data_IF_268029639424
#
_entry.id   IF_268029639424
#
_cell.length_a   1.000
_cell.length_b   1.000
_cell.length_c   1.000
_cell.angle_alpha   90.00
_cell.angle_beta   90.00
_cell.angle_gamma   90.00
#
_symmetry.space_group_name_H-M   'P 1'
#
loop_
_entity.id
_entity.type
_entity.pdbx_description
1 polymer ?
#
# COMPACT_ATOMS: atom_id res chain seq x y z
N UNK A 1 3.39 9.83 21.33
CA UNK A 1 4.14 9.46 20.20
C UNK A 1 5.17 8.21 20.53
N UNK A 2 5.34 7.02 19.61
CA UNK A 2 5.83 5.57 19.93
C UNK A 2 5.89 4.82 18.68
N UNK A 3 6.70 3.97 18.99
CA UNK A 3 6.82 3.41 17.45
C UNK A 3 5.71 2.24 16.98
N UNK A 4 5.71 1.65 16.05
CA UNK A 4 6.51 2.20 14.90
C UNK A 4 6.23 3.48 14.09
N UNK A 5 7.54 3.98 13.81
CA UNK A 5 7.57 5.31 13.00
C UNK A 5 7.85 5.10 11.46
N UNK A 6 7.32 6.37 11.26
CA UNK A 6 6.83 6.07 9.24
C UNK A 6 8.28 7.01 8.66
N UNK A 7 8.33 8.35 9.97
CA UNK A 7 9.50 9.07 9.33
C UNK A 7 9.75 9.98 10.43
N UNK A 8 10.77 10.57 10.65
CA UNK A 8 11.44 12.07 11.37
C UNK A 8 10.09 12.35 12.20
N UNK A 9 10.03 12.45 13.59
CA UNK A 9 8.60 13.13 14.26
C UNK A 9 7.16 12.57 13.88
N UNK A 10 7.28 11.12 13.40
CA UNK A 10 5.21 11.00 12.77
C UNK A 10 5.62 9.42 13.48
N UNK A 11 4.61 8.87 14.36
CA UNK A 11 4.41 7.28 14.30
C UNK A 11 3.86 6.99 13.14
N UNK A 12 3.85 5.30 12.44
CA UNK A 12 3.46 5.43 11.34
C UNK A 12 1.94 4.90 11.42
N UNK A 13 0.78 4.56 12.83
CA UNK A 13 0.07 4.89 12.80
C UNK A 13 -0.55 6.18 13.05
N UNK A 14 -0.15 7.29 13.40
CA UNK A 14 -0.36 8.50 13.41
C UNK A 14 -0.36 9.13 11.52
N UNK A 15 0.57 8.39 10.86
CA UNK A 15 0.53 8.56 9.52
C UNK A 15 -0.58 7.59 8.69
N UNK A 16 -0.96 6.85 8.93
CA UNK A 16 -2.06 5.73 8.45
C UNK A 16 -3.07 6.45 8.63
N UNK A 17 -3.69 7.22 10.20
CA UNK A 17 -5.05 7.76 10.42
C UNK A 17 -5.03 9.14 9.03
N UNK A 18 -3.75 9.86 9.47
CA UNK A 18 -3.72 11.09 8.21
C UNK A 18 -4.41 10.52 6.85
N UNK A 19 -3.28 9.91 6.11
CA UNK A 19 -3.88 8.86 5.03
C UNK A 19 -5.45 8.43 4.87
N UNK A 20 -5.63 7.65 5.90
CA UNK A 20 -7.45 7.68 6.16
C UNK A 20 -8.11 8.32 6.31
N UNK A 21 -7.59 9.62 6.61
CA UNK A 21 -8.82 10.60 6.71
C UNK A 21 -9.23 11.06 5.32
N UNK A 22 -7.69 11.44 4.76
CA UNK A 22 -7.90 12.08 3.19
C UNK A 22 -8.27 10.86 2.37
N UNK A 23 -8.06 10.19 2.10
CA UNK A 23 -8.45 9.12 1.61
C UNK A 23 -10.13 9.05 1.69
N UNK A 24 -10.60 9.12 2.32
CA UNK A 24 -12.27 8.76 2.72
C UNK A 24 -13.10 9.88 2.15
N UNK A 25 -12.28 11.13 2.83
CA UNK A 25 -12.55 12.37 2.14
C UNK A 25 -12.51 13.11 0.61
N UNK A 26 -11.51 12.75 0.37
CA UNK A 26 -11.23 13.23 -1.02
C UNK A 26 -11.56 12.08 -1.97
N UNK A 27 -12.12 10.37 -1.97
CA UNK A 27 -12.40 9.79 -3.00
C UNK A 27 -13.40 8.92 -2.04
N UNK A 28 -13.87 8.42 -1.42
CA UNK A 28 -14.76 7.43 -0.39
C UNK A 28 -16.33 8.41 -1.28
N UNK A 29 -16.22 9.31 0.03
CA UNK A 29 -16.97 10.10 -0.04
C UNK A 29 -17.82 11.02 -1.47
N UNK A 30 -16.83 10.98 -2.34
CA UNK A 30 -16.97 11.32 -3.79
C UNK A 30 -17.44 10.42 -4.52
N UNK A 31 -17.54 9.14 -4.16
CA UNK A 31 -18.04 7.76 -4.82
C UNK A 31 -17.21 7.61 -5.73
N UNK A 32 -16.02 7.42 -5.63
CA UNK A 32 -14.89 7.13 -6.63
C UNK A 32 -14.72 5.78 -7.05
N UNK A 33 -15.70 4.92 -5.83
CA UNK A 33 -15.68 3.70 -5.81
C UNK A 33 -16.06 3.26 -6.90
N UNK A 34 -17.86 3.81 -7.02
CA UNK A 34 -17.95 3.50 -8.65
C UNK A 34 -17.94 3.85 -9.81
N UNK A 35 -16.78 4.23 -10.17
CA UNK A 35 -15.55 4.35 -11.19
C UNK A 35 -15.28 2.70 -11.22
N UNK A 36 -14.61 2.53 -9.75
CA UNK A 36 -13.64 1.28 -9.52
C UNK A 36 -13.82 0.08 -9.45
N UNK A 37 -15.33 0.05 -9.33
CA UNK A 37 -16.63 -1.03 -9.65
C UNK A 37 -16.18 -1.22 -11.23
N UNK A 38 -17.08 0.06 -12.01
CA UNK A 38 -16.76 0.18 -13.15
C UNK A 38 -15.92 -0.79 -13.62
N UNK A 39 -14.59 -0.33 -13.44
CA UNK A 39 -13.73 -0.63 -14.31
C UNK A 39 -13.09 -2.69 -13.92
N UNK A 40 -13.81 -2.93 -12.95
CA UNK A 40 -13.50 -4.57 -12.03
C UNK A 40 -14.39 -4.71 -13.03
N UNK A 41 -16.04 -4.58 -12.52
CA UNK A 41 -16.66 -5.69 -13.78
C UNK A 41 -16.20 -5.79 -15.08
N UNK A 42 -15.58 -5.36 -15.85
CA UNK A 42 -15.18 -5.40 -17.83
C UNK A 42 -14.36 -6.42 -16.81
N UNK A 43 -12.90 -6.77 -16.39
CA UNK A 43 -12.47 -8.09 -15.98
C UNK A 43 -12.66 -9.03 -15.11
N UNK A 44 -14.06 -9.03 -14.38
CA UNK A 44 -14.87 -9.65 -13.51
C UNK A 44 -14.65 -10.96 -14.56
N UNK A 45 -14.98 -11.45 -15.93
CA UNK A 45 -15.12 -12.74 -16.27
C UNK A 45 -13.63 -13.44 -16.29
N UNK A 46 -12.48 -12.68 -16.41
CA UNK A 46 -11.14 -13.12 -16.16
C UNK A 46 -10.71 -13.43 -14.58
N UNK A 47 -11.44 -12.67 -14.07
CA UNK A 47 -10.93 -13.30 -12.77
C UNK A 47 -11.39 -14.83 -12.26
N UNK A 48 -10.84 -15.56 -11.38
CA UNK A 48 -11.33 -16.75 -10.44
C UNK A 48 -12.46 -16.84 -10.07
N UNK A 49 -13.41 -17.04 -10.19
CA UNK A 49 -15.49 -17.84 -9.74
C UNK A 49 -15.88 -16.48 -10.36
N UNK A 50 -15.29 -15.56 -11.06
CA UNK A 50 -16.43 -14.19 -11.32
C UNK A 50 -16.90 -13.47 -10.54
N UNK A 51 -15.55 -12.89 -9.22
CA UNK A 51 -16.55 -12.55 -8.12
C UNK A 51 -17.27 -11.62 -8.79
N UNK A 52 -18.14 -11.26 -7.65
CA UNK A 52 -19.46 -9.72 -7.64
C UNK A 52 -18.12 -8.57 -6.29
N UNK A 53 -18.12 -7.18 -7.03
CA UNK A 53 -17.47 -6.24 -6.49
C UNK A 53 -18.73 -5.06 -5.24
N UNK A 54 -19.31 -5.73 -4.36
CA UNK A 54 -20.16 -4.82 -3.41
C UNK A 54 -19.22 -3.72 -3.32
N UNK A 55 -20.00 -2.13 -3.59
CA UNK A 55 -19.64 -0.71 -3.42
C UNK A 55 -18.78 -0.76 -1.63
N UNK A 56 -19.10 -1.41 -0.99
CA UNK A 56 -18.56 -1.24 0.14
C UNK A 56 -16.91 -2.18 0.46
N UNK A 57 -16.64 -2.97 -0.58
CA UNK A 57 -15.63 -3.86 -0.76
C UNK A 57 -15.02 -3.17 -1.12
N UNK A 58 -15.34 -2.10 -2.27
CA UNK A 58 -14.51 -1.03 -3.39
C UNK A 58 -13.70 -0.50 -2.27
N UNK A 59 -14.64 0.04 -1.44
CA UNK A 59 -13.98 1.00 -0.90
C UNK A 59 -13.09 0.74 0.33
N UNK A 60 -13.21 0.25 0.83
CA UNK A 60 -12.10 -0.63 1.95
C UNK A 60 -11.27 -1.10 1.10
N UNK A 61 -10.80 -1.34 -0.11
CA UNK A 61 -10.12 -1.81 -0.62
C UNK A 61 -9.43 -0.53 -0.96
N UNK A 62 -9.93 0.46 -1.42
CA UNK A 62 -9.32 1.76 -1.86
C UNK A 62 -8.51 2.25 -0.66
N UNK A 63 -9.35 1.91 0.43
CA UNK A 63 -9.11 2.84 2.17
C UNK A 63 -7.48 1.99 2.17
N UNK A 64 -7.66 0.54 2.17
CA UNK A 64 -6.54 -0.12 2.57
C UNK A 64 -5.34 -0.27 0.96
N UNK A 65 -6.09 -0.03 0.59
CA UNK A 65 -4.13 0.65 -0.34
C UNK A 65 -3.46 1.69 0.20
N UNK A 66 -4.26 2.83 0.42
CA UNK A 66 -3.82 3.78 0.90
C UNK A 66 -2.90 3.90 2.31
N UNK A 67 -3.70 3.14 3.09
CA UNK A 67 -3.06 3.21 4.55
C UNK A 67 -2.13 1.91 4.41
N UNK A 68 -1.84 1.16 3.79
CA UNK A 68 -0.89 0.16 3.89
C UNK A 68 0.45 0.91 3.21
N UNK A 69 0.52 1.53 2.23
CA UNK A 69 1.75 1.63 1.37
C UNK A 69 3.16 2.00 2.57
N UNK A 70 2.92 1.77 3.33
CA UNK A 70 4.25 2.44 4.00
C UNK A 70 4.14 1.12 5.20
N UNK A 71 3.77 0.09 5.30
CA UNK A 71 3.79 -0.65 6.85
C UNK A 71 4.87 -1.31 6.65
N UNK A 72 5.30 -1.53 5.88
CA UNK A 72 7.25 -2.55 5.30
C UNK A 72 8.12 -1.73 5.97
N UNK A 73 8.31 -0.08 6.51
CA UNK A 73 8.77 0.86 7.37
C UNK A 73 8.39 -0.22 8.91
N UNK A 74 7.45 -0.65 9.38
CA UNK A 74 7.59 -1.56 10.60
C UNK A 74 8.44 -2.59 10.50
N UNK A 75 8.89 -3.02 9.61
CA UNK A 75 10.37 -3.78 9.96
C UNK A 75 11.22 -3.19 10.90
N UNK A 76 11.95 -3.85 11.47
CA UNK A 76 13.15 -3.73 13.04
C UNK A 76 14.34 -3.26 12.35
N UNK A 77 14.61 -3.42 10.85
CA UNK A 77 15.55 -2.51 9.77
C UNK A 77 15.61 -1.46 9.65
N UNK A 78 14.57 -0.79 9.42
CA UNK A 78 13.85 0.50 9.25
C UNK A 78 13.70 1.09 10.91
N UNK A 79 13.14 0.30 11.76
CA UNK A 79 12.74 1.25 12.93
C UNK A 79 14.14 1.43 13.97
N UNK A 80 15.46 0.34 13.50
CA UNK A 80 16.34 0.72 13.98
C UNK A 80 17.21 1.77 13.80
N UNK A 81 16.81 2.76 12.55
CA UNK A 81 17.18 3.64 12.52
C UNK A 81 16.97 4.94 13.35
N UNK A 82 15.83 4.88 13.77
CA UNK A 82 15.19 6.09 14.43
C UNK A 82 15.20 5.53 16.17
N UNK A 83 14.81 6.80 16.73
CA UNK A 83 14.55 6.49 18.21
C UNK A 83 12.99 5.74 18.62
N UNK A 84 13.03 5.93 20.00
CA UNK A 84 11.16 5.53 20.20
C UNK A 84 10.64 7.09 20.15
N UNK A 85 11.35 8.12 20.06
CA UNK A 85 10.51 9.42 20.07
C UNK A 85 10.06 9.49 18.54
N UNK A 86 10.69 8.51 17.61
CA UNK A 86 10.64 8.78 16.04
C UNK A 86 11.85 9.79 15.66
N UNK A 87 12.90 10.48 16.59
CA UNK A 87 13.67 11.03 16.03
C UNK A 87 15.06 10.61 15.18
N UNK A 88 15.64 11.06 14.36
CA UNK A 88 16.46 10.52 13.42
C UNK A 88 16.67 10.85 11.99
N UNK A 89 17.30 10.15 11.12
CA UNK A 89 17.68 10.04 10.01
C UNK A 89 17.26 8.34 9.25
N UNK A 90 16.02 7.91 8.71
CA UNK A 90 15.68 7.22 8.55
C UNK A 90 15.47 6.81 6.17
N UNK A 91 16.28 6.00 6.07
CA UNK A 91 15.94 5.98 4.45
C UNK A 91 15.69 4.66 3.99
N UNK A 92 14.80 4.08 3.65
CA UNK A 92 14.97 2.50 3.22
C UNK A 92 13.94 2.07 2.00
N UNK A 93 14.76 2.08 0.63
CA UNK A 93 13.98 1.93 -0.14
C UNK A 93 12.96 0.64 -0.77
N UNK A 94 13.59 -0.14 -0.01
CA UNK A 94 12.95 -1.33 -0.34
C UNK A 94 11.48 -1.59 0.72
N UNK A 95 11.54 -0.63 1.64
CA UNK A 95 9.79 -0.76 2.33
C UNK A 95 8.85 -1.05 1.56
N UNK A 96 8.63 -0.03 0.29
CA UNK A 96 7.24 -0.95 -0.50
C UNK A 96 7.16 -2.33 -0.83
N UNK A 97 8.27 -2.92 -1.04
CA UNK A 97 8.33 -4.40 -0.98
C UNK A 97 7.70 -4.84 0.05
N UNK A 98 8.50 -4.50 1.52
CA UNK A 98 8.08 -5.08 2.58
C UNK A 98 6.63 -4.69 3.01
N UNK A 99 5.84 -3.56 2.21
CA UNK A 99 4.92 -3.69 2.24
C UNK A 99 3.58 -4.58 1.65
N UNK A 100 4.08 -4.96 0.81
CA UNK A 100 3.54 -5.81 -0.11
C UNK A 100 3.58 -6.95 0.50
N UNK A 101 4.29 -7.34 0.70
CA UNK A 101 4.90 -8.26 1.15
C UNK A 101 4.13 -8.84 3.18
N UNK A 102 4.19 -7.65 3.78
CA UNK A 102 3.50 -7.56 4.77
C UNK A 102 1.64 -7.83 4.68
N UNK A 103 1.29 -7.07 3.46
CA UNK A 103 -0.55 -6.89 3.06
C UNK A 103 -1.31 -8.51 2.77
N UNK A 104 -0.01 -9.01 2.31
CA UNK A 104 -0.24 -10.44 1.16
C UNK A 104 -0.25 -11.19 2.58
N UNK A 105 0.48 -11.60 3.44
CA UNK A 105 0.55 -12.14 4.85
C UNK A 105 -0.62 -11.65 5.81
N UNK A 106 -0.87 -10.72 5.79
CA UNK A 106 -1.81 -9.74 6.96
C UNK A 106 -2.88 -10.31 6.41
N UNK A 107 -3.15 -10.31 5.20
CA UNK A 107 -4.94 -10.24 4.98
C UNK A 107 -5.12 -12.25 4.73
N UNK A 108 -6.02 -12.46 5.59
CA UNK A 108 -6.73 -13.81 5.92
C UNK A 108 -7.07 -14.70 4.61
N UNK A 109 -7.77 -13.59 4.36
CA UNK A 109 -8.70 -14.00 3.20
C UNK A 109 -8.13 -13.91 1.87
N UNK A 110 -8.60 -14.90 0.71
CA UNK A 110 -8.04 -14.92 -0.67
C UNK A 110 -8.46 -13.76 -1.85
N UNK A 111 -8.35 -12.52 -1.55
CA UNK A 111 -9.13 -11.75 -1.91
C UNK A 111 -8.90 -10.99 -3.24
N UNK A 112 -10.55 -11.50 -4.42
CA UNK A 112 -9.63 -11.53 -5.72
C UNK A 112 -9.15 -9.70 -6.08
N UNK A 113 -9.00 -8.95 -4.73
CA UNK A 113 -8.39 -7.59 -5.27
C UNK A 113 -7.07 -7.26 -4.95
N UNK A 114 -6.59 -8.47 -3.75
CA UNK A 114 -5.29 -8.59 -3.15
C UNK A 114 -4.35 -8.41 -4.18
N UNK A 115 -3.93 -8.58 -5.19
CA UNK A 115 -3.46 -8.87 -6.86
C UNK A 115 -3.24 -7.37 -6.93
N UNK A 116 -4.38 -6.61 -7.17
CA UNK A 116 -4.35 -5.06 -7.45
C UNK A 116 -3.84 -4.17 -6.18
N UNK A 117 -4.82 -4.11 -5.26
CA UNK A 117 -4.08 -3.45 -4.15
C UNK A 117 -2.24 -3.38 -3.69
N UNK A 118 -2.13 -4.71 -3.46
CA UNK A 118 -0.48 -4.98 -3.37
C UNK A 118 0.51 -4.64 -4.45
N UNK A 119 -0.11 -4.39 -5.90
CA UNK A 119 0.68 -4.07 -6.69
C UNK A 119 0.64 -2.21 -6.88
N UNK A 120 -0.11 -1.69 -6.26
CA UNK A 120 -0.36 -0.28 -6.07
C UNK A 120 0.49 0.01 -4.95
N UNK A 121 0.48 -0.46 -4.16
CA UNK A 121 1.12 -0.26 -2.68
C UNK A 121 2.67 -0.38 -2.95
N UNK A 122 3.09 -1.35 -4.41
CA UNK A 122 4.45 -1.23 -5.08
C UNK A 122 5.10 -0.65 -5.82
N UNK A 123 3.82 -0.10 -6.34
CA UNK A 123 4.31 1.26 -7.19
C UNK A 123 4.13 2.55 -6.82
N UNK A 124 3.97 3.29 -5.50
CA UNK A 124 3.64 4.09 -4.87
C UNK A 124 4.79 5.39 -4.77
N UNK A 125 5.89 4.85 -5.26
CA UNK A 125 6.84 6.24 -4.63
C UNK A 125 7.32 6.39 -6.53
N UNK A 126 7.78 7.97 -6.24
CA UNK A 126 7.79 9.00 -7.55
C UNK A 126 8.17 8.67 -8.77
N UNK A 127 8.21 7.10 -9.02
CA UNK A 127 8.80 7.22 -10.88
C UNK A 127 7.52 5.92 -11.00
N UNK A 128 6.44 5.28 -9.99
CA UNK A 128 5.70 4.60 -10.61
C UNK A 128 6.48 3.15 -11.32
N UNK A 129 7.11 2.37 -11.19
CA UNK A 129 8.00 1.61 -11.34
C UNK A 129 8.20 0.64 -10.41
N UNK A 130 8.17 -0.61 -11.79
CA UNK A 130 8.54 -2.15 -11.01
C UNK A 130 9.72 -2.00 -10.33
N UNK A 131 9.32 -2.43 -8.73
CA UNK A 131 11.68 -2.94 -7.97
C UNK A 131 12.21 -3.52 -9.13
N UNK A 132 12.87 -2.90 -9.10
CA UNK A 132 13.83 -4.18 -10.14
C UNK A 132 14.40 -5.40 -9.06
N UNK A 133 14.80 -6.69 -9.68
CA UNK A 133 15.76 -7.24 -8.92
C UNK A 133 16.25 -7.24 -7.83
N UNK A 134 16.79 -6.60 -7.95
CA UNK A 134 18.12 -5.89 -7.04
C UNK A 134 17.71 -5.26 -5.64
N UNK A 135 16.41 -4.66 -5.65
CA UNK A 135 15.26 -3.89 -4.85
C UNK A 135 14.83 -5.28 -4.01
N UNK A 136 14.36 -6.43 -5.03
CA UNK A 136 13.67 -7.61 -4.56
C UNK A 136 14.55 -8.27 -3.48
N UNK A 137 15.71 -8.62 -4.30
CA UNK A 137 17.09 -9.25 -3.53
C UNK A 137 17.44 -8.78 -2.43
N UNK A 138 17.68 -7.07 -2.34
CA UNK A 138 17.61 -6.26 -0.89
C UNK A 138 16.82 -6.39 0.21
N UNK A 139 15.22 -6.18 -0.42
CA UNK A 139 14.03 -7.17 0.79
C UNK A 139 14.40 -8.24 1.45
N UNK A 140 14.67 -9.13 0.33
CA UNK A 140 15.15 -10.43 0.80
C UNK A 140 16.12 -10.53 2.02
N UNK A 141 17.49 -10.11 1.62
CA UNK A 141 18.18 -9.70 2.55
C UNK A 141 17.98 -9.12 3.49
N UNK A 142 17.41 -8.02 3.83
CA UNK A 142 16.61 -7.67 4.95
C UNK A 142 15.53 -8.40 6.06
N UNK A 143 14.74 -9.22 5.32
CA UNK A 143 14.22 -10.12 6.37
C UNK A 143 14.79 -11.21 6.30
N UNK A 144 16.04 -11.62 5.57
CA UNK A 144 17.17 -12.61 6.40
C UNK A 144 17.62 -12.78 7.38
N UNK A 145 18.22 -11.04 7.97
CA UNK A 145 19.10 -10.29 8.54
C UNK A 145 17.87 -10.55 10.22
N UNK A 146 16.43 -10.95 9.57
CA UNK A 146 15.54 -10.37 11.24
C UNK A 146 14.40 -9.38 10.67
N UNK A 147 13.39 -10.31 10.18
CA UNK A 147 12.17 -9.34 9.16
C UNK A 147 10.90 -9.22 10.50
N UNK A 148 11.30 -9.26 11.23
CA UNK A 148 10.73 -8.96 13.12
C UNK A 148 9.64 -7.72 12.42
N UNK A 149 8.06 -7.43 13.15
CA UNK A 149 7.69 -6.43 12.82
C UNK A 149 7.79 -5.83 14.18
N UNK A 150 7.25 -4.33 14.28
CA UNK A 150 7.59 -3.68 15.25
C UNK A 150 6.15 -3.10 15.28
N UNK A 151 5.73 -3.06 16.58
CA UNK A 151 3.78 -2.80 16.82
C UNK A 151 2.50 -3.63 16.02
N UNK A 152 3.05 -4.93 15.88
CA UNK A 152 2.52 -5.84 14.70
C UNK A 152 1.08 -5.98 15.91
N UNK A 153 0.40 -5.91 17.11
CA UNK A 153 -0.60 -5.71 17.51
C UNK A 153 -1.53 -4.53 17.37
N UNK A 154 -0.61 -3.03 17.09
CA UNK A 154 -1.29 -1.76 17.01
C UNK A 154 -1.37 -2.08 15.50
N UNK A 155 -0.73 -3.03 14.30
CA UNK A 155 -1.10 -2.77 13.20
C UNK A 155 -2.23 -3.45 12.83
N UNK A 156 -2.18 -4.41 13.56
CA UNK A 156 -3.33 -5.44 13.16
C UNK A 156 -4.96 -4.55 13.82
N UNK A 157 -4.67 -4.01 15.19
CA UNK A 157 -5.74 -3.54 15.30
C UNK A 157 -6.38 -2.69 14.66
N UNK A 158 -5.40 -1.89 14.07
CA UNK A 158 -5.93 -0.57 13.34
C UNK A 158 -6.19 -1.22 11.73
N UNK A 159 -5.46 -2.26 11.16
CA UNK A 159 -6.24 -2.59 9.86
C UNK A 159 -7.57 -3.48 9.96
N UNK A 160 -8.01 -4.15 11.30
CA UNK A 160 -9.12 -4.81 12.06
C UNK A 160 -10.67 -3.37 11.60
N UNK A 161 -10.14 -2.32 11.72
CA UNK A 161 -11.03 -1.58 11.47
C UNK A 161 -11.98 -1.78 10.05
N UNK A 162 -11.24 -2.00 9.08
CA UNK A 162 -11.13 -2.35 7.38
C UNK A 162 -12.38 -3.36 7.73
N UNK A 163 -13.50 -3.51 7.25
CA UNK A 163 -14.70 -4.40 7.73
C UNK A 163 -14.58 -5.51 6.13
N UNK A 164 -14.61 -5.36 5.10
CA UNK A 164 -14.71 -5.92 4.35
C UNK A 164 -13.33 -7.10 3.97
N UNK A 165 -12.72 -6.97 4.85
CA UNK A 165 -10.61 -7.83 4.87
C UNK A 165 -11.19 -8.55 6.14
N UNK A 166 -10.09 -9.89 6.21
CA UNK A 166 -10.22 -10.55 7.40
C UNK A 166 -8.47 -10.11 7.86
N UNK A 167 -8.21 -9.82 8.98
CA UNK A 167 -6.50 -10.09 8.95
C UNK A 167 -6.22 -11.00 9.91
N UNK A 168 -4.90 -11.11 9.69
CA UNK A 168 -3.91 -11.74 10.85
C UNK A 168 -2.98 -10.89 11.77
N UNK A 169 -2.37 -11.09 12.89
CA UNK A 169 -1.46 -10.19 13.26
C UNK A 169 -0.06 -10.55 12.67
N UNK A 170 0.90 -10.02 12.13
CA UNK A 170 1.99 -10.17 11.67
C UNK A 170 2.77 -9.61 12.60
N UNK A 171 3.47 -10.70 12.61
CA UNK A 171 4.76 -10.36 13.85
C UNK A 171 6.05 -10.72 12.94
N UNK A 172 6.55 -11.07 11.89
CA UNK A 172 7.43 -11.16 11.02
C UNK A 172 7.09 -11.20 9.63
N UNK A 173 8.08 -10.78 8.65
CA UNK A 173 7.94 -11.08 7.54
C UNK A 173 9.20 -11.74 6.76
N UNK A 174 9.01 -13.04 5.67
CA UNK A 174 10.26 -14.13 5.59
C UNK A 174 10.15 -13.71 4.11
N UNK A 175 11.30 -14.04 3.56
CA UNK A 175 11.79 -14.37 2.18
C UNK A 175 10.65 -14.80 1.03
N UNK A 176 10.06 -15.82 2.11
CA UNK A 176 8.97 -16.33 1.47
C UNK A 176 7.82 -15.16 1.12
N UNK A 177 7.56 -14.52 2.34
CA UNK A 177 6.57 -13.84 2.19
C UNK A 177 6.93 -12.99 0.86
N UNK A 178 7.96 -12.50 0.45
CA UNK A 178 8.84 -11.51 -0.54
C UNK A 178 8.31 -11.99 -1.87
N UNK A 179 8.94 -13.13 -2.19
CA UNK A 179 8.62 -14.37 -3.44
C UNK A 179 6.74 -14.49 -3.83
N UNK A 180 5.97 -14.77 -2.85
CA UNK A 180 4.93 -14.53 -3.07
C UNK A 180 4.44 -12.88 -3.79
N UNK A 181 4.66 -11.99 -3.34
CA UNK A 181 4.44 -11.28 -3.63
C UNK A 181 5.19 -10.48 -5.27
N UNK A 182 5.99 -11.60 -5.62
CA UNK A 182 6.43 -11.26 -6.96
C UNK A 182 5.25 -12.39 -8.15
N UNK A 183 4.35 -12.96 -7.22
CA UNK A 183 3.51 -13.59 -8.26
C UNK A 183 2.14 -12.78 -8.20
N UNK A 184 1.89 -12.03 -7.38
CA UNK A 184 0.72 -10.83 -7.07
C UNK A 184 1.56 -10.09 -8.53
N UNK A 185 2.27 -9.43 -8.44
CA UNK A 185 2.84 -8.45 -9.35
C UNK A 185 2.49 -9.00 -10.79
N UNK A 186 3.20 -10.51 -10.47
CA UNK A 186 3.12 -10.95 -12.33
C UNK A 186 1.67 -11.20 -13.17
N UNK A 187 0.69 -11.46 -11.41
CA UNK A 187 -0.46 -11.37 -11.92
C UNK A 187 -1.03 -10.16 -12.81
N UNK A 188 -0.69 -9.10 -11.97
CA UNK A 188 -1.49 -7.65 -12.82
C UNK A 188 -0.63 -6.97 -14.32
N UNK A 189 0.81 -7.25 -13.75
CA UNK A 189 1.32 -6.59 -14.70
C UNK A 189 1.83 -7.96 -16.10
N UNK A 190 2.26 -8.76 -15.67
CA UNK A 190 2.50 -9.74 -16.65
C UNK A 190 1.56 -10.86 -16.72
N UNK A 191 0.10 -10.55 -16.27
CA UNK A 191 -0.94 -11.02 -16.64
C UNK A 191 -0.90 -11.47 -18.23
N UNK A 192 -0.62 -12.50 -18.86
CA UNK A 192 -1.30 -12.70 -20.04
C UNK A 192 -2.17 -13.70 -20.22
N UNK A 193 -3.26 -13.53 -20.36
CA UNK A 193 -4.31 -14.62 -21.05
C UNK A 193 -3.34 -15.50 -21.92
N UNK A 194 -3.74 -16.42 -22.08
CA UNK A 194 -3.15 -17.84 -22.89
C UNK A 194 -2.34 -17.10 -24.49
N UNK A 195 -2.57 -16.12 -24.77
CA UNK A 195 -2.47 -15.44 -25.66
C UNK A 195 -0.81 -13.93 -25.34
N UNK A 196 -0.52 -13.74 -24.25
CA UNK A 196 1.12 -13.39 -24.21
C UNK A 196 0.75 -11.74 -24.08
N UNK A 197 -0.39 -11.26 -23.66
CA UNK A 197 -0.22 -9.51 -23.70
C UNK A 197 -1.34 -9.27 -22.43
N UNK A 198 -0.33 -8.52 -21.71
CA UNK A 198 -1.14 -7.70 -20.36
C UNK A 198 -2.85 -7.18 -21.16
N UNK A 199 -3.78 -7.37 -20.82
CA UNK A 199 -5.17 -6.68 -21.11
C UNK A 199 -4.71 -5.11 -20.46
N UNK A 200 -4.84 -3.80 -21.03
CA UNK A 200 -4.82 -2.56 -21.11
C UNK A 200 -5.76 -2.37 -19.24
N UNK A 201 -6.72 -3.11 -19.88
CA UNK A 201 -7.85 -3.05 -18.60
C UNK A 201 -6.92 -3.71 -17.18
N UNK A 202 -6.34 -4.92 -16.96
CA UNK A 202 -5.67 -4.95 -15.53
C UNK A 202 -4.95 -3.98 -14.93
N UNK A 203 -3.98 -3.10 -16.07
CA UNK A 203 -3.39 -2.17 -15.79
C UNK A 203 -4.23 -0.71 -15.47
N UNK A 204 -5.08 -0.39 -16.10
CA UNK A 204 -6.61 0.52 -15.58
C UNK A 204 -6.48 0.73 -14.59
N UNK A 205 -6.93 -1.16 -13.88
CA UNK A 205 -7.81 -1.54 -12.43
C UNK A 205 -6.70 -0.96 -11.51
N UNK A 206 -5.44 -1.60 -11.26
CA UNK A 206 -4.50 -1.12 -10.41
C UNK A 206 -3.97 0.56 -10.49
N UNK A 207 -3.96 1.07 -11.34
CA UNK A 207 -4.09 2.63 -11.88
C UNK A 207 -5.24 3.02 -10.64
N UNK A 208 -6.46 2.90 -10.57
CA UNK A 208 -7.33 3.51 -9.84
C UNK A 208 -7.19 3.48 -8.59
N UNK A 209 -6.44 2.20 -7.97
CA UNK A 209 -6.36 2.15 -6.46
C UNK A 209 -5.25 2.61 -6.14
N UNK A 210 -3.90 2.79 -7.36
CA UNK A 210 -2.77 3.87 -7.08
C UNK A 210 -2.84 5.21 -6.90
N UNK A 211 -3.78 5.85 -7.82
CA UNK A 211 -3.86 7.41 -7.18
C UNK A 211 -4.22 8.05 -6.17
N UNK A 212 -5.47 7.21 -5.53
CA UNK A 212 -6.22 7.86 -4.33
C UNK A 212 -5.16 7.61 -3.29
N UNK A 213 -3.81 6.73 -3.70
CA UNK A 213 -2.83 6.17 -2.24
C UNK A 213 -1.35 7.67 -2.32
N UNK A 214 -1.65 7.81 -3.82
CA UNK A 214 -0.19 8.53 -4.39
C UNK A 214 -0.86 10.30 -3.71
N UNK A 215 -2.15 10.43 -3.76
CA UNK A 215 -2.61 11.82 -3.66
C UNK A 215 -2.83 12.09 -1.80
N UNK A 216 -2.80 10.79 -1.38
CA UNK A 216 -3.04 10.70 0.55
C UNK A 216 -2.11 10.93 1.07
N UNK A 217 -0.99 10.24 0.57
CA UNK A 217 0.06 9.93 0.99
C UNK A 217 1.21 11.32 0.87
N UNK A 218 1.05 12.02 -0.37
CA UNK A 218 1.68 13.65 -0.75
C UNK A 218 1.01 14.49 0.21
N UNK A 219 -0.53 14.34 0.22
CA UNK A 219 -1.36 15.29 0.97
C UNK A 219 -0.82 15.41 2.56
N UNK A 220 -0.94 13.93 2.94
CA UNK A 220 -0.31 13.93 4.70
C UNK A 220 1.17 13.99 5.02
N UNK A 221 1.81 13.85 3.79
CA UNK A 221 3.18 14.61 3.95
C UNK A 221 3.43 15.77 4.65
N UNK A 222 2.80 16.80 4.09
CA UNK A 222 2.88 18.38 4.62
C UNK A 222 2.79 18.78 5.38
N UNK A 223 2.16 17.88 6.69
CA UNK A 223 2.24 17.73 8.30
C UNK A 223 3.73 17.74 9.07
N UNK A 224 4.85 17.53 7.52
CA UNK A 224 6.55 17.07 8.08
C UNK A 224 7.03 18.92 8.10
N UNK A 225 6.19 19.66 7.23
CA UNK A 225 6.96 21.11 6.78
C UNK A 225 8.13 21.29 6.30
N UNK A 226 8.70 20.25 5.67
CA UNK A 226 9.86 20.09 4.87
C UNK A 226 9.87 19.26 3.32
N UNK A 227 9.29 20.46 2.75
CA UNK A 227 8.59 20.04 0.95
C UNK A 227 9.12 20.82 -0.16
N UNK A 228 10.32 21.42 0.31
CA UNK A 228 10.68 22.13 -0.88
C UNK A 228 10.70 21.85 -2.43
N UNK A 229 10.87 20.78 -2.62
CA UNK A 229 11.74 20.20 -3.85
C UNK A 229 9.63 19.77 -4.21
N UNK A 230 8.92 18.99 -3.62
CA UNK A 230 7.61 18.64 -3.49
C UNK A 230 6.28 19.64 -3.58
N UNK A 231 6.43 21.17 -3.33
CA UNK A 231 5.61 22.14 -3.20
C UNK A 231 4.96 22.27 -3.66
N UNK A 232 5.26 22.68 -5.10
CA UNK A 232 4.39 22.77 -6.64
C UNK A 232 3.45 21.33 -6.79
N UNK A 233 3.79 20.10 -6.71
CA UNK A 233 3.02 19.42 -6.55
C UNK A 233 1.64 19.21 -5.66
N UNK A 234 2.48 19.32 -4.15
CA UNK A 234 1.03 19.49 -3.06
C UNK A 234 0.79 20.42 -3.74
N UNK A 235 0.85 21.96 -3.89
CA UNK A 235 0.05 22.97 -4.00
C UNK A 235 -1.33 22.44 -5.09
N UNK A 236 -0.72 21.72 -6.00
CA UNK A 236 -1.90 21.29 -7.39
C UNK A 236 -2.72 20.50 -6.76
N UNK A 237 -2.32 19.27 -5.66
CA UNK A 237 -3.10 18.55 -5.22
C UNK A 237 -4.07 19.30 -3.73
N UNK A 238 -3.49 19.64 -3.25
CA UNK A 238 -4.51 21.09 -2.73
C UNK A 238 -5.74 21.65 -2.82
N UNK A 239 -5.25 22.43 -4.38
CA UNK A 239 -6.15 22.92 -5.49
C UNK A 239 -7.26 21.73 -5.98
N UNK A 240 -6.87 20.86 -6.45
CA UNK A 240 -7.93 19.78 -6.97
C UNK A 240 -8.41 18.92 -6.04
N UNK A 241 -8.00 18.72 -4.42
CA UNK A 241 -8.16 17.37 -3.39
C UNK A 241 -9.52 18.21 -2.11
N UNK A 242 -8.30 19.64 -1.54
CA UNK A 242 -8.69 20.42 -0.55
C UNK A 242 -7.54 20.06 0.25
N UNK A 243 -7.33 20.49 1.42
CA UNK A 243 -6.51 20.58 2.30
C UNK A 243 -6.90 19.56 3.56
#
# INVERSE_FOLDING_TARGET
>A
MGKPCAFTGQSLISHMEGVEKLVREAFVEEGYAKIVRKRLSKIRRSLPHHPDFPEEVVEDAIVLTAVSHDLGKAVEYFQRQLTNDCSGRASFHPHEVLSGAYLIKAVADQSPLLPFITTAVMMHHHAMRVPDEKTLEKAQEVVRGGGKVVGAGELHKFLSRIKSFSFKEVGEITPDDVEQLRLYINQVINSTPYTGVPTSSSLQVYSLFLLPLVVSDNLDSTRRGDDEDRRLFIVELKNIYGD
#
